data_IF_533508973926
#
_entry.id   IF_533508973926
#
_cell.length_a   1.000
_cell.length_b   1.000
_cell.length_c   1.000
_cell.angle_alpha   90.00
_cell.angle_beta   90.00
_cell.angle_gamma   90.00
#
_symmetry.space_group_name_H-M   'P 1'
#
loop_
_entity.id
_entity.type
_entity.pdbx_description
1 polymer ?
#
# COMPACT_ATOMS: atom_id res chain seq x y z
N UNK A 1 4.60 7.03 -14.03
CA UNK A 1 4.72 6.66 -12.76
C UNK A 1 3.96 5.40 -12.25
N UNK A 2 4.42 3.92 -12.31
CA UNK A 2 3.92 3.31 -11.89
C UNK A 2 4.14 2.59 -10.18
N UNK A 3 2.90 2.47 -9.38
CA UNK A 3 3.05 2.59 -8.41
C UNK A 3 2.35 0.79 -8.03
N UNK A 4 3.22 0.22 -7.47
CA UNK A 4 3.04 -1.18 -6.65
C UNK A 4 2.23 -1.11 -5.09
N UNK A 5 0.54 -1.45 -5.39
CA UNK A 5 -0.40 -1.42 -4.58
C UNK A 5 0.22 -2.03 -3.40
N UNK A 6 0.69 -2.59 -1.92
CA UNK A 6 0.49 -3.98 -1.24
C UNK A 6 -0.77 -3.58 -0.27
N UNK A 7 -1.21 -5.10 -0.24
CA UNK A 7 -2.86 -4.86 0.31
C UNK A 7 -2.60 -6.40 0.85
N UNK A 8 -4.01 -6.41 2.22
CA UNK A 8 -4.10 -7.42 2.45
C UNK A 8 -5.57 -8.11 1.98
N UNK A 9 -6.32 -9.51 2.11
CA UNK A 9 -7.50 -9.36 1.56
C UNK A 9 -8.87 -9.12 2.02
N UNK A 10 -8.49 -8.26 3.18
CA UNK A 10 -9.84 -7.74 4.44
C UNK A 10 -10.18 -6.77 3.57
N UNK A 11 -11.01 -6.32 3.99
CA UNK A 11 -12.25 -4.94 3.35
C UNK A 11 -11.27 -3.82 4.45
N UNK A 12 -10.66 -2.84 3.63
CA UNK A 12 -10.04 -1.53 4.30
C UNK A 12 -10.67 -0.11 3.52
N UNK A 13 -11.69 0.65 5.01
CA UNK A 13 -12.42 1.62 4.27
C UNK A 13 -11.16 2.64 4.28
N UNK A 14 -9.99 3.19 4.06
CA UNK A 14 -9.01 3.47 4.16
C UNK A 14 -7.86 2.82 2.63
N UNK A 15 -7.53 1.51 2.69
CA UNK A 15 -6.68 1.29 1.51
C UNK A 15 -7.51 0.88 0.09
N UNK A 16 -9.24 0.78 0.41
CA UNK A 16 -9.57 0.36 -0.52
C UNK A 16 -9.95 1.59 -2.03
N UNK A 17 -10.65 2.18 -1.52
CA UNK A 17 -10.60 3.77 -1.46
C UNK A 17 -9.56 4.38 -2.37
N UNK A 18 -8.90 4.47 -1.57
CA UNK A 18 -7.33 4.41 -2.35
C UNK A 18 -6.31 4.09 -3.68
N UNK A 19 -6.89 2.79 -2.96
CA UNK A 19 -6.46 2.16 -4.71
C UNK A 19 -7.09 2.37 -5.81
N UNK A 20 -8.58 2.19 -5.50
CA UNK A 20 -9.91 2.66 -6.93
C UNK A 20 -9.47 3.90 -7.24
N UNK A 21 -9.29 5.01 -6.35
CA UNK A 21 -8.89 6.21 -6.61
C UNK A 21 -7.48 6.54 -7.96
N UNK A 22 -6.79 5.89 -7.17
CA UNK A 22 -5.34 5.77 -7.92
C UNK A 22 -5.58 5.16 -9.66
N UNK A 23 -6.27 4.13 -9.30
CA UNK A 23 -6.65 3.42 -10.60
C UNK A 23 -7.32 3.90 -11.50
N UNK A 24 -8.44 4.88 -10.85
CA UNK A 24 -9.00 5.73 -11.93
C UNK A 24 -8.21 7.31 -12.30
N UNK A 25 -7.08 7.44 -11.60
CA UNK A 25 -6.43 8.50 -12.28
C UNK A 25 -5.70 8.42 -12.86
N UNK A 26 -4.74 7.41 -12.72
CA UNK A 26 -3.33 6.95 -13.51
C UNK A 26 -3.68 5.84 -14.25
N UNK A 27 -4.79 4.89 -14.54
CA UNK A 27 -4.93 3.35 -15.37
C UNK A 27 -4.36 2.68 -14.79
N UNK A 28 -5.03 1.27 -15.08
CA UNK A 28 -5.09 0.22 -14.26
C UNK A 28 -3.82 -0.54 -14.33
N UNK A 29 -3.46 -0.17 -15.71
CA UNK A 29 -1.72 -0.86 -15.61
C UNK A 29 -0.32 0.06 -14.97
N UNK A 30 -0.92 0.83 -14.27
CA UNK A 30 0.11 1.73 -13.57
C UNK A 30 0.11 1.54 -12.00
N UNK A 31 -1.32 0.77 -11.49
CA UNK A 31 -1.22 0.74 -10.21
C UNK A 31 -1.60 -0.87 -9.60
N UNK A 32 -0.44 -1.13 -9.95
CA UNK A 32 -0.56 -2.90 -9.25
C UNK A 32 -0.51 -2.95 -8.02
N UNK A 33 -1.84 -3.91 -8.12
CA UNK A 33 -1.78 -4.34 -6.12
C UNK A 33 -0.94 -5.86 -6.35
N UNK A 34 -1.24 -6.15 -5.04
CA UNK A 34 -0.24 -7.46 -4.84
C UNK A 34 -0.32 -7.52 -3.23
N UNK A 35 -0.82 -9.29 -2.86
CA UNK A 35 -1.13 -9.86 -4.14
C UNK A 35 -2.86 -9.11 -4.66
N UNK A 36 -2.90 -9.57 -5.63
CA UNK A 36 -4.17 -9.52 -6.30
C UNK A 36 -5.27 -9.65 -5.23
N UNK A 37 -6.21 -8.35 -4.97
CA UNK A 37 -7.22 -8.49 -4.06
C UNK A 37 -8.67 -8.61 -4.86
N UNK A 38 -9.43 -10.07 -4.19
CA UNK A 38 -10.55 -10.40 -4.54
C UNK A 38 -11.81 -9.45 -4.84
N UNK A 39 -11.75 -8.54 -3.37
CA UNK A 39 -12.62 -7.36 -3.89
C UNK A 39 -12.89 -6.41 -4.89
N UNK A 40 -11.34 -6.33 -5.47
CA UNK A 40 -11.12 -5.28 -6.54
C UNK A 40 -11.51 -5.96 -7.79
N UNK A 41 -11.04 -7.46 -8.28
CA UNK A 41 -11.08 -8.07 -9.23
C UNK A 41 -12.16 -9.41 -9.26
N UNK A 42 -12.64 -9.80 -8.21
CA UNK A 42 -13.65 -11.34 -8.68
C UNK A 42 -15.11 -10.74 -8.46
N UNK A 43 -16.12 -10.95 -8.96
CA UNK A 43 -17.16 -10.87 -9.33
C UNK A 43 -18.07 -11.22 -7.94
N UNK A 44 -17.86 -12.43 -7.87
CA UNK A 44 -18.39 -12.81 -6.63
C UNK A 44 -18.18 -12.47 -5.30
N UNK A 45 -16.97 -11.66 -5.35
CA UNK A 45 -16.52 -10.91 -3.82
C UNK A 45 -16.76 -9.01 -4.20
N UNK A 46 -17.70 -8.87 -5.00
CA UNK A 46 -18.18 -7.51 -5.83
C UNK A 46 -19.00 -6.76 -3.97
N UNK A 47 -18.88 -5.28 -4.14
CA UNK A 47 -18.90 -4.82 -3.39
C UNK A 47 -19.83 -3.35 -3.09
N UNK A 48 -21.15 -3.52 -3.32
CA UNK A 48 -22.21 -2.38 -3.78
C UNK A 48 -21.59 -0.68 -3.99
N UNK A 49 -20.68 -0.53 -3.25
CA UNK A 49 -19.85 1.10 -3.15
C UNK A 49 -18.49 0.87 -4.16
N UNK A 50 -18.12 -0.44 -3.77
CA UNK A 50 -16.95 -0.69 -4.33
C UNK A 50 -16.70 -0.89 -5.88
N UNK A 51 -15.74 0.08 -6.88
CA UNK A 51 -16.29 -0.30 -8.45
C UNK A 51 -14.70 -1.80 -8.46
N UNK A 52 -15.29 -2.46 -9.48
CA UNK A 52 -14.86 -3.77 -10.20
C UNK A 52 -13.41 -2.93 -10.60
N UNK A 53 -12.51 -3.55 -11.32
CA UNK A 53 -11.43 -3.35 -12.00
C UNK A 53 -10.97 -4.54 -12.23
N UNK A 54 -10.48 -5.21 -13.84
CA UNK A 54 -10.16 -6.42 -14.37
C UNK A 54 -9.01 -6.90 -13.35
N UNK A 55 -8.52 -7.97 -12.79
CA UNK A 55 -7.27 -8.40 -12.69
C UNK A 55 -6.39 -8.56 -13.89
N UNK A 56 -5.02 -8.49 -14.00
CA UNK A 56 -3.90 -8.13 -14.60
C UNK A 56 -3.37 -9.47 -14.24
N UNK A 57 -3.45 -10.83 -13.62
CA UNK A 57 -3.23 -11.78 -13.25
C UNK A 57 -1.41 -11.86 -12.73
N UNK A 58 -1.04 -11.13 -11.92
CA UNK A 58 0.13 -10.92 -12.15
C UNK A 58 0.39 -11.69 -10.52
N UNK A 59 0.93 -12.50 -10.72
CA UNK A 59 2.00 -13.58 -9.95
C UNK A 59 2.83 -12.71 -9.03
N UNK A 60 3.10 -13.41 -7.96
CA UNK A 60 4.42 -13.33 -7.14
C UNK A 60 5.56 -12.87 -7.45
N UNK A 61 5.54 -14.44 -8.08
CA UNK A 61 7.20 -14.36 -9.12
C UNK A 61 7.15 -12.86 -10.11
N UNK A 62 6.14 -12.52 -11.05
CA UNK A 62 6.13 -11.78 -11.71
C UNK A 62 6.29 -9.94 -10.72
N UNK A 63 5.52 -9.77 -10.14
CA UNK A 63 5.95 -8.79 -9.20
C UNK A 63 7.67 -8.56 -8.79
N UNK A 64 7.97 -9.92 -8.46
CA UNK A 64 9.32 -10.04 -8.15
C UNK A 64 10.50 -9.78 -9.58
N UNK A 65 9.67 -10.13 -10.59
CA UNK A 65 10.69 -9.89 -12.02
C UNK A 65 10.68 -8.02 -12.26
N UNK A 66 9.08 -7.71 -12.07
CA UNK A 66 9.05 -6.20 -12.40
C UNK A 66 9.96 -5.61 -11.50
N UNK A 67 9.96 -5.97 -10.04
CA UNK A 67 10.96 -4.97 -8.81
C UNK A 67 12.31 -4.81 -9.37
N UNK A 68 12.91 -6.29 -10.18
CA UNK A 68 13.81 -6.53 -10.30
C UNK A 68 14.49 -5.67 -11.29
N UNK A 69 13.70 -5.52 -12.49
CA UNK A 69 13.39 -4.62 -13.24
C UNK A 69 13.73 -2.92 -13.06
N UNK A 70 13.13 -2.64 -11.94
CA UNK A 70 13.29 -1.65 -11.41
C UNK A 70 11.61 -0.72 -12.21
N UNK A 71 10.67 -1.71 -12.46
CA UNK A 71 9.10 -1.43 -13.12
C UNK A 71 8.62 -0.40 -12.32
N UNK A 72 8.75 -0.33 -11.06
CA UNK A 72 7.61 0.16 -10.09
C UNK A 72 8.77 1.88 -9.59
N UNK A 73 7.94 3.00 -9.51
CA UNK A 73 8.83 4.19 -9.15
C UNK A 73 8.63 3.73 -7.24
N UNK A 74 7.54 3.66 -6.95
CA UNK A 74 7.43 3.56 -5.61
C UNK A 74 6.50 2.30 -5.17
N UNK A 75 6.57 1.63 -3.81
CA UNK A 75 5.21 1.22 -2.99
C UNK A 75 4.58 2.07 -2.30
N UNK A 76 3.75 1.33 -2.50
CA UNK A 76 2.29 2.10 -1.49
C UNK A 76 1.81 1.33 -0.88
N UNK A 77 1.39 1.41 0.88
CA UNK A 77 1.46 0.80 1.62
C UNK A 77 0.44 1.50 2.33
N UNK A 78 -1.02 1.14 2.15
CA UNK A 78 -2.36 1.66 3.18
C UNK A 78 -3.33 1.09 4.12
N UNK A 79 -2.59 -0.12 4.47
CA UNK A 79 -2.64 -0.88 5.93
C UNK A 79 -2.34 -1.29 6.52
N UNK A 80 -2.45 -1.39 8.04
CA UNK A 80 -1.43 -1.50 8.86
C UNK A 80 -1.95 -3.10 9.77
N UNK A 81 -2.24 -3.56 8.71
CA UNK A 81 -2.92 -5.27 9.17
C UNK A 81 -1.65 -6.09 9.31
N UNK A 82 -1.38 -7.01 9.63
CA UNK A 82 -0.71 -8.06 10.13
C UNK A 82 -0.11 -8.96 8.51
N UNK A 83 -1.55 -8.85 7.74
CA UNK A 83 -1.43 -9.63 6.61
C UNK A 83 -0.39 -9.02 5.17
N UNK A 84 -1.41 -7.46 5.40
CA UNK A 84 -0.15 -6.55 4.81
C UNK A 84 1.41 -6.12 4.49
N UNK A 85 1.19 -5.93 6.16
CA UNK A 85 2.85 -5.87 6.57
C UNK A 85 4.12 -7.24 6.43
N UNK A 86 2.85 -8.14 6.45
CA UNK A 86 3.76 -9.28 6.19
C UNK A 86 4.13 -9.71 4.36
N UNK A 87 3.09 -9.67 3.59
CA UNK A 87 3.37 -9.45 1.93
C UNK A 87 4.26 -8.31 2.00
N UNK A 88 4.36 -7.21 2.36
CA UNK A 88 5.50 -6.22 2.03
C UNK A 88 6.89 -6.98 2.78
N UNK A 89 6.98 -7.12 3.75
CA UNK A 89 7.94 -8.12 4.42
C UNK A 89 8.75 -9.11 3.00
N UNK A 90 7.44 -9.98 3.04
CA UNK A 90 8.07 -11.04 1.71
C UNK A 90 8.62 -10.37 0.61
N UNK A 91 7.84 -9.28 -0.16
CA UNK A 91 8.78 -8.65 -0.95
C UNK A 91 10.08 -7.78 -0.75
N UNK A 92 10.03 -7.95 0.62
CA UNK A 92 11.70 -6.91 1.00
C UNK A 92 12.81 -7.58 0.52
N UNK A 93 12.03 -9.05 1.45
CA UNK A 93 13.11 -10.41 1.51
C UNK A 93 13.56 -10.42 -0.09
N UNK A 94 12.81 -10.79 -1.21
CA UNK A 94 13.15 -11.44 -1.92
C UNK A 94 14.00 -9.96 -2.83
N UNK A 95 13.39 -9.12 -2.94
CA UNK A 95 13.85 -7.92 -4.24
C UNK A 95 14.21 -6.45 -3.29
N UNK A 96 15.04 -5.36 -3.57
CA UNK A 96 15.12 -4.34 -3.25
C UNK A 96 13.61 -3.87 -3.25
N UNK A 97 13.31 -2.73 -2.79
CA UNK A 97 11.80 -2.21 -2.75
C UNK A 97 12.36 -0.83 -3.47
N UNK A 98 11.55 -0.25 -4.12
CA UNK A 98 11.40 1.19 -4.36
C UNK A 98 11.22 1.72 -3.05
N UNK A 99 11.08 3.27 -3.43
CA UNK A 99 10.64 4.53 -2.03
C UNK A 99 9.12 3.84 -1.88
N UNK A 100 9.15 3.70 -0.08
CA UNK A 100 7.95 2.75 0.32
C UNK A 100 7.12 4.48 0.95
N UNK A 101 6.31 4.23 0.31
CA UNK A 101 4.86 5.81 0.80
C UNK A 101 3.75 4.71 1.92
N UNK A 102 3.81 5.13 2.92
CA UNK A 102 3.17 4.39 3.82
C UNK A 102 1.79 5.27 4.76
N UNK A 103 0.68 5.15 4.02
CA UNK A 103 -0.78 5.69 4.44
C UNK A 103 -1.35 4.69 5.50
N UNK A 104 -0.97 5.43 6.99
CA UNK A 104 -1.46 5.21 8.27
C UNK A 104 -3.32 5.14 8.66
N UNK A 105 -3.80 4.22 8.33
CA UNK A 105 -5.33 4.65 7.92
C UNK A 105 -5.92 4.27 9.36
N UNK A 106 -4.97 3.73 10.05
CA UNK A 106 -5.58 3.54 12.04
C UNK A 106 -6.39 4.92 12.42
N UNK A 107 -6.83 4.70 13.26
CA UNK A 107 -8.14 5.58 13.99
C UNK A 107 -7.17 6.13 15.02
N UNK A 108 -6.35 5.18 15.59
CA UNK A 108 -5.68 6.13 16.90
C UNK A 108 -4.53 7.05 16.47
N UNK A 109 -3.93 7.79 17.72
CA UNK A 109 -3.06 9.07 17.24
C UNK A 109 -1.66 7.94 17.38
N UNK A 110 -1.24 6.94 17.50
CA UNK A 110 0.03 6.36 17.71
C UNK A 110 0.79 6.67 16.20
N UNK A 111 1.91 6.89 16.28
CA UNK A 111 2.83 6.48 14.96
C UNK A 111 3.71 5.58 15.13
N UNK A 112 3.69 4.63 14.05
CA UNK A 112 3.83 3.29 13.92
C UNK A 112 5.56 3.26 13.81
N UNK A 113 6.26 3.92 14.56
CA UNK A 113 7.67 3.50 14.99
C UNK A 113 8.37 2.70 14.74
N UNK A 114 7.78 1.42 14.81
CA UNK A 114 8.36 0.00 15.24
C UNK A 114 8.11 -0.72 13.28
N UNK A 115 6.91 -0.23 12.53
CA UNK A 115 6.92 -0.81 11.62
C UNK A 115 7.69 0.35 10.43
N UNK A 116 7.90 1.60 11.03
CA UNK A 116 8.94 2.48 9.98
C UNK A 116 10.49 2.38 10.12
N UNK A 117 11.25 1.59 11.56
CA UNK A 117 12.27 1.05 11.96
C UNK A 117 12.42 0.15 10.70
N UNK A 118 11.34 -0.82 10.67
CA UNK A 118 11.92 -2.10 10.06
C UNK A 118 11.70 -1.77 8.25
N UNK A 119 10.61 -0.82 7.57
CA UNK A 119 10.69 -0.57 6.39
C UNK A 119 11.13 0.35 6.00
N UNK A 120 11.67 1.60 7.06
CA UNK A 120 12.50 2.93 6.74
C UNK A 120 11.39 3.88 5.20
N UNK A 121 10.40 4.16 5.24
CA UNK A 121 9.20 4.61 4.87
C UNK A 121 10.08 6.19 3.97
N UNK A 122 9.76 5.99 2.94
CA UNK A 122 10.25 7.57 2.43
C UNK A 122 9.56 8.66 2.72
N UNK A 123 7.75 8.26 2.63
CA UNK A 123 6.87 9.20 3.14
C UNK A 123 6.04 8.64 4.18
N UNK A 124 5.67 9.32 5.23
CA UNK A 124 4.43 8.63 6.22
C UNK A 124 3.53 9.53 6.38
N UNK A 125 2.23 8.98 5.78
CA UNK A 125 0.77 9.78 6.04
C UNK A 125 -0.06 9.35 7.41
N UNK A 126 -0.66 10.18 7.99
CA UNK A 126 -1.58 10.23 8.81
C UNK A 126 -2.30 11.04 8.99
N UNK A 127 -3.68 10.48 9.33
CA UNK A 127 -4.88 11.12 9.40
C UNK A 127 -5.29 12.87 9.98
N UNK A 128 -4.03 12.42 10.78
CA UNK A 128 -4.78 13.78 11.96
C UNK A 128 -3.00 14.37 12.15
N UNK A 129 -1.90 14.24 11.32
CA UNK A 129 -0.54 14.71 11.65
C UNK A 129 0.23 15.11 10.03
N UNK A 130 0.67 16.32 10.56
CA UNK A 130 2.05 16.94 10.15
C UNK A 130 2.98 16.39 10.59
N UNK A 131 3.31 15.46 9.96
CA UNK A 131 5.12 15.29 10.47
C UNK A 131 5.68 16.19 9.40
N UNK A 132 6.53 16.22 10.43
CA UNK A 132 7.71 17.36 10.12
C UNK A 132 9.54 16.44 10.09
N UNK A 133 10.24 16.62 9.32
CA UNK A 133 11.51 15.97 9.44
C UNK A 133 12.29 17.00 11.09
N UNK A 134 11.99 17.37 11.83
CA UNK A 134 12.16 18.46 13.04
C UNK A 134 10.88 18.45 13.78
N UNK A 135 10.02 17.41 13.87
CA UNK A 135 9.01 17.00 14.75
C UNK A 135 9.83 16.06 15.84
N UNK A 136 9.92 16.32 16.96
CA UNK A 136 10.13 15.33 17.89
C UNK A 136 9.34 14.47 18.47
N UNK A 137 10.18 12.84 18.12
CA UNK A 137 9.10 11.70 19.05
C UNK A 137 8.06 12.06 20.06
N UNK A 138 6.95 11.55 19.69
CA UNK A 138 5.80 11.96 20.97
C UNK A 138 5.55 13.34 21.40
N UNK A 139 5.40 14.63 20.73
CA UNK A 139 4.87 15.97 20.85
C UNK A 139 4.57 16.25 19.46
N UNK A 140 3.47 16.28 19.14
CA UNK A 140 2.07 16.64 18.20
C UNK A 140 1.82 18.02 18.88
N UNK A 141 2.00 18.52 17.48
CA UNK A 141 0.86 20.08 17.21
C UNK A 141 -0.21 20.19 17.05
N UNK A 142 -0.95 20.29 17.91
CA UNK A 142 -2.42 20.53 17.61
C UNK A 142 -2.39 21.36 15.97
#
# INVERSE_FOLDING_TARGET
MKILFVVDQLQDLVSDPLYIGLVRILGQEQVVDFPSKNIFHRREDTRWFLPQVPDLGHSETDICDLLRDKAFDLVCVASHRSECLANLERLSQAVPLPPIVYIDGADDSRIRHEVDARFRFAAYFKREYRWRSTSKVGRFVD
#
